data_IF_670571554271
#
_entry.id   IF_670571554271
#
_cell.length_a   1.000
_cell.length_b   1.000
_cell.length_c   1.000
_cell.angle_alpha   90.00
_cell.angle_beta   90.00
_cell.angle_gamma   90.00
#
_symmetry.space_group_name_H-M   'P 1'
#
loop_
_entity.id
_entity.type
_entity.pdbx_description
1 polymer ?
#
# COMPACT_ATOMS: atom_id res chain seq x y z
N UNK A 1 17.28 -4.59 -16.67
CA UNK A 1 16.05 -4.46 -16.83
C UNK A 1 15.43 -3.96 -18.11
N UNK A 2 14.32 -4.59 -18.20
CA UNK A 2 13.35 -4.33 -19.38
C UNK A 2 12.32 -3.58 -19.11
N UNK A 3 13.07 -2.19 -19.92
CA UNK A 3 12.11 -1.10 -19.66
C UNK A 3 10.50 -1.20 -20.61
N UNK A 4 10.21 -1.73 -19.19
CA UNK A 4 8.30 -2.28 -19.62
C UNK A 4 7.48 -1.45 -18.59
N UNK A 5 7.53 -0.91 -17.58
CA UNK A 5 6.98 0.29 -17.30
C UNK A 5 6.91 1.33 -17.55
N UNK A 6 5.88 1.89 -18.03
CA UNK A 6 5.29 3.24 -18.98
C UNK A 6 5.90 4.36 -17.48
N UNK A 7 6.87 5.52 -17.93
CA UNK A 7 7.34 6.70 -16.50
C UNK A 7 8.06 5.74 -15.68
N UNK A 8 8.25 4.63 -15.72
CA UNK A 8 8.56 4.04 -13.84
C UNK A 8 7.42 4.32 -13.10
N UNK A 9 6.39 4.50 -13.52
CA UNK A 9 5.37 4.30 -12.24
C UNK A 9 4.28 2.89 -11.87
N UNK A 10 4.27 3.41 -10.91
CA UNK A 10 3.33 1.82 -10.01
C UNK A 10 2.53 2.41 -9.57
N UNK A 11 1.06 2.28 -9.57
CA UNK A 11 0.09 2.81 -8.84
C UNK A 11 -0.55 1.68 -7.92
N UNK A 12 -0.36 1.91 -6.78
CA UNK A 12 -0.93 1.29 -5.52
C UNK A 12 -1.92 2.04 -4.74
N UNK A 13 -2.76 1.37 -3.31
CA UNK A 13 -3.17 2.19 -2.50
C UNK A 13 -2.34 2.33 -1.18
N UNK A 14 -3.17 3.48 -0.56
CA UNK A 14 -2.48 3.63 0.69
C UNK A 14 -2.58 2.26 1.97
N UNK A 15 -3.09 1.06 1.83
CA UNK A 15 -3.26 -0.06 2.53
C UNK A 15 -1.81 -0.56 1.94
N UNK A 16 -1.39 -0.80 0.88
CA UNK A 16 0.09 -1.07 0.63
C UNK A 16 1.17 -1.17 1.82
N UNK A 17 1.90 -1.93 2.23
CA UNK A 17 2.94 -2.28 3.14
C UNK A 17 3.94 -1.67 2.65
N UNK A 18 4.22 -0.45 4.25
CA UNK A 18 5.31 0.35 3.95
C UNK A 18 6.66 -0.38 3.05
N UNK A 19 6.94 -1.29 3.13
CA UNK A 19 8.16 -1.98 3.13
C UNK A 19 8.18 -1.89 1.37
N UNK A 20 6.69 -2.12 1.07
CA UNK A 20 6.75 -2.04 -0.85
C UNK A 20 6.97 -0.79 -0.82
N UNK A 21 6.55 0.52 -0.98
CA UNK A 21 7.00 1.38 -0.85
C UNK A 21 8.39 1.78 -1.01
N UNK A 22 8.92 1.45 0.18
CA UNK A 22 10.69 1.65 0.36
C UNK A 22 11.06 1.01 -1.10
N UNK A 23 10.40 -0.37 -1.10
CA UNK A 23 11.50 -1.18 -2.41
C UNK A 23 11.15 -0.54 -3.85
N UNK A 24 10.05 0.39 -4.18
CA UNK A 24 9.46 1.00 -4.90
C UNK A 24 10.33 2.07 -5.70
N UNK A 25 10.97 2.83 -4.29
CA UNK A 25 11.70 4.02 -4.22
C UNK A 25 12.83 3.53 -4.09
N UNK A 26 13.65 2.34 -3.61
CA UNK A 26 14.91 2.06 -3.58
C UNK A 26 14.76 1.61 -4.99
N UNK A 27 14.67 1.27 -6.10
CA UNK A 27 14.16 0.76 -7.35
C UNK A 27 14.19 1.75 -8.17
N UNK A 28 14.18 2.93 -7.54
CA UNK A 28 13.43 4.23 -8.45
C UNK A 28 12.17 4.51 -9.33
N UNK A 29 11.16 3.56 -9.01
CA UNK A 29 10.21 3.50 -9.35
C UNK A 29 9.18 4.72 -9.04
N UNK A 30 8.20 5.64 -9.52
CA UNK A 30 7.48 6.54 -8.58
C UNK A 30 6.19 5.65 -8.08
N UNK A 31 5.90 5.39 -7.08
CA UNK A 31 4.76 4.71 -6.82
C UNK A 31 3.89 6.01 -6.16
N UNK A 32 2.70 5.74 -6.90
CA UNK A 32 0.92 6.84 -6.77
C UNK A 32 0.23 6.06 -5.89
N UNK A 33 -0.01 6.64 -4.97
CA UNK A 33 -0.74 5.55 -3.57
C UNK A 33 -2.22 6.86 -3.89
N UNK A 34 -3.00 5.92 -3.93
CA UNK A 34 -4.82 6.19 -4.22
C UNK A 34 -5.43 5.71 -3.02
N UNK A 35 -6.88 6.06 -2.72
CA UNK A 35 -7.19 5.40 -1.92
C UNK A 35 -8.11 4.08 -2.14
N UNK A 36 -8.48 3.23 -1.27
CA UNK A 36 -8.70 2.10 -1.36
C UNK A 36 -9.70 1.66 -1.96
N UNK A 37 -9.74 0.82 -3.37
CA UNK A 37 -10.51 0.28 -4.72
C UNK A 37 -10.18 0.54 -5.93
N UNK A 38 -10.43 -0.51 -6.25
CA UNK A 38 -9.65 -1.10 -8.14
C UNK A 38 -10.00 0.52 -8.71
N UNK A 39 -11.33 0.87 -8.72
CA UNK A 39 -11.51 2.21 -9.65
C UNK A 39 -10.48 3.46 -9.54
N UNK A 40 -10.43 3.62 -8.15
CA UNK A 40 -9.14 4.71 -8.14
C UNK A 40 -7.98 4.35 -8.47
N UNK A 41 -7.44 3.33 -8.29
CA UNK A 41 -6.03 2.68 -8.86
C UNK A 41 -6.37 2.76 -10.38
N UNK A 42 -7.40 2.38 -10.91
CA UNK A 42 -7.35 2.41 -12.53
C UNK A 42 -7.50 3.76 -13.41
N UNK A 43 -8.48 4.95 -12.31
CA UNK A 43 -8.38 6.34 -12.51
C UNK A 43 -6.86 6.97 -12.44
N UNK A 44 -5.67 6.73 -11.39
CA UNK A 44 -5.24 7.31 -11.29
C UNK A 44 -3.80 6.66 -12.42
N UNK A 45 -4.13 5.12 -12.84
CA UNK A 45 -3.12 4.55 -13.60
C UNK A 45 -3.19 5.44 -14.85
N UNK A 46 -4.87 5.43 -15.39
CA UNK A 46 -4.97 6.61 -16.84
C UNK A 46 -3.83 8.29 -16.32
N UNK A 47 -4.42 8.48 -15.15
CA UNK A 47 -3.85 10.44 -15.25
C UNK A 47 -2.46 10.06 -15.38
N UNK A 48 -1.66 9.09 -14.40
CA UNK A 48 -0.08 8.75 -14.38
C UNK A 48 0.14 8.16 -15.99
N UNK A 49 -0.34 7.78 -16.98
CA UNK A 49 0.10 6.83 -17.74
C UNK A 49 0.86 5.58 -16.96
N UNK A 50 0.35 4.92 -15.92
CA UNK A 50 0.93 3.76 -15.51
C UNK A 50 0.56 2.16 -16.17
N UNK A 51 1.54 1.72 -16.39
CA UNK A 51 0.89 0.25 -16.99
C UNK A 51 0.42 -0.85 -16.24
N UNK A 52 1.34 -0.34 -14.51
CA UNK A 52 1.03 -1.44 -13.30
C UNK A 52 0.12 -0.87 -12.83
N UNK A 53 -0.67 -1.27 -11.95
CA UNK A 53 -0.94 -0.92 -10.75
C UNK A 53 -1.85 -2.25 -9.80
N UNK A 54 -2.18 -1.62 -8.40
CA UNK A 54 -2.88 -2.74 -7.70
C UNK A 54 -3.06 -2.65 -6.03
N UNK A 55 -3.49 -3.59 -5.71
CA UNK A 55 -3.96 -3.43 -3.93
C UNK A 55 -3.40 -4.65 -3.57
N UNK A 56 -3.08 -4.29 -2.11
CA UNK A 56 -2.48 -5.45 -1.47
C UNK A 56 -3.20 -6.79 -1.42
N UNK A 57 -4.93 -6.59 -1.69
CA UNK A 57 -6.15 -7.95 -1.74
C UNK A 57 -5.83 -8.51 -3.02
N UNK A 58 -5.00 -8.44 -3.64
CA UNK A 58 -4.57 -9.41 -5.03
C UNK A 58 -5.24 -8.57 -6.33
N UNK A 59 -5.93 -7.85 -6.35
CA UNK A 59 -6.36 -6.27 -7.46
C UNK A 59 -5.29 -6.11 -8.26
N UNK A 60 -4.58 -6.79 -9.12
CA UNK A 60 -3.85 -6.49 -10.01
C UNK A 60 -4.17 -5.83 -11.43
N UNK A 61 -3.57 -4.94 -11.56
CA UNK A 61 -4.28 -4.32 -13.03
C UNK A 61 -2.94 -3.94 -14.34
N UNK A 62 -2.76 -4.39 -15.20
CA UNK A 62 -1.93 -4.62 -16.45
C UNK A 62 -2.69 -4.01 -17.50
N UNK A 63 -2.51 -2.42 -17.10
CA UNK A 63 -3.66 -1.94 -18.29
C UNK A 63 -2.79 -1.77 -19.89
N UNK A 64 -1.50 -2.38 -20.29
CA UNK A 64 -0.94 -2.20 -21.62
C UNK A 64 -2.04 -3.97 -22.27
N UNK A 65 -2.47 -4.64 -21.44
CA UNK A 65 -2.84 -6.34 -21.85
C UNK A 65 -4.58 -6.11 -21.37
N UNK A 66 -4.98 -5.43 -20.51
CA UNK A 66 -6.48 -5.42 -20.05
C UNK A 66 -6.34 -4.09 -18.83
N UNK A 67 -7.25 -3.48 -18.97
CA UNK A 67 -7.77 -2.05 -18.02
C UNK A 67 -8.56 -2.69 -17.12
N UNK A 68 -8.62 -3.72 -16.55
CA UNK A 68 -9.05 -4.01 -15.35
C UNK A 68 -8.38 -5.40 -14.78
N UNK A 69 -8.44 -5.62 -13.81
CA UNK A 69 -7.85 -6.58 -12.24
C UNK A 69 -8.04 -7.91 -13.10
N UNK A 70 -7.17 -8.83 -13.61
CA UNK A 70 -7.17 -10.24 -14.29
C UNK A 70 -6.10 -11.57 -12.97
N UNK A 71 -6.99 -11.72 -12.42
CA UNK A 71 -6.44 -13.01 -11.93
C UNK A 71 -5.07 -13.78 -12.45
N UNK A 72 -6.11 -14.79 -13.41
CA UNK A 72 -4.78 -15.14 -14.37
C UNK A 72 -4.15 -14.62 -15.17
N UNK A 73 -4.48 -13.96 -15.73
CA UNK A 73 -3.21 -12.42 -16.53
C UNK A 73 -2.05 -12.32 -15.69
N UNK A 74 -2.36 -11.94 -13.93
CA UNK A 74 -1.54 -11.80 -13.40
C UNK A 74 -0.69 -12.67 -13.03
N UNK A 75 -1.14 -14.12 -12.93
CA UNK A 75 -0.51 -15.18 -12.79
C UNK A 75 0.76 -15.35 -13.64
N UNK A 76 0.21 -15.26 -14.90
CA UNK A 76 0.85 -15.98 -16.07
C UNK A 76 2.39 -14.35 -15.91
N UNK A 77 1.79 -13.21 -15.60
CA UNK A 77 3.26 -12.26 -15.82
C UNK A 77 4.15 -12.73 -14.28
N UNK A 78 3.49 -13.07 -13.22
CA UNK A 78 4.52 -13.34 -12.10
C UNK A 78 5.26 -14.92 -12.74
N UNK A 79 4.64 -15.88 -12.76
CA UNK A 79 5.22 -16.86 -13.62
C UNK A 79 6.33 -16.58 -14.83
N UNK A 80 6.28 -15.88 -15.55
CA UNK A 80 6.68 -15.41 -16.11
C UNK A 80 8.12 -14.72 -16.03
N UNK A 81 8.01 -13.77 -15.69
CA UNK A 81 8.90 -12.58 -14.43
C UNK A 81 9.53 -14.30 -13.36
N UNK A 82 9.27 -14.59 -13.08
CA UNK A 82 9.87 -15.51 -11.74
C UNK A 82 11.16 -16.65 -12.49
N UNK A 83 10.19 -17.28 -13.95
CA UNK A 83 10.97 -17.71 -14.53
C UNK A 83 12.24 -17.06 -15.30
N UNK A 84 12.43 -15.67 -15.85
CA UNK A 84 13.11 -14.92 -16.38
C UNK A 84 14.18 -14.39 -15.12
N UNK A 85 13.99 -14.26 -13.89
CA UNK A 85 14.69 -13.88 -12.79
C UNK A 85 15.82 -15.03 -12.28
N UNK A 86 15.18 -16.50 -12.88
CA UNK A 86 15.58 -18.12 -12.37
C UNK A 86 15.00 -18.22 -10.36
N UNK A 87 14.29 -17.25 -10.27
CA UNK A 87 14.14 -17.51 -8.92
C UNK A 87 12.68 -17.92 -8.42
N UNK A 88 12.00 -18.30 -7.03
CA UNK A 88 10.88 -18.47 -6.54
C UNK A 88 10.39 -17.06 -5.75
N UNK A 89 8.76 -17.05 -5.57
CA UNK A 89 8.60 -15.82 -5.30
C UNK A 89 8.65 -15.60 -3.75
N UNK A 90 9.17 -16.68 -3.09
CA UNK A 90 8.95 -16.62 -1.75
C UNK A 90 10.80 -15.99 -1.65
N UNK A 91 11.79 -16.64 -2.69
CA UNK A 91 12.91 -15.77 -2.72
C UNK A 91 13.43 -14.47 -3.27
N UNK A 92 12.43 -14.62 -4.07
CA UNK A 92 12.30 -12.80 -4.72
C UNK A 92 11.55 -11.74 -3.40
N UNK A 93 10.42 -12.35 -2.46
CA UNK A 93 10.21 -11.48 -1.74
C UNK A 93 11.20 -11.00 -0.70
N UNK A 94 12.25 -12.33 -0.31
CA UNK A 94 12.95 -12.09 1.02
C UNK A 94 14.06 -10.86 0.26
N UNK A 95 14.30 -11.05 -1.00
CA UNK A 95 15.21 -10.27 -1.01
C UNK A 95 14.87 -9.12 -1.46
N UNK A 96 13.69 -8.40 -1.72
CA UNK A 96 13.11 -7.63 -2.44
C UNK A 96 12.63 -6.71 -1.41
N UNK A 97 11.66 -7.42 -0.73
CA UNK A 97 10.83 -6.62 0.09
C UNK A 97 11.34 -7.23 1.56
N UNK A 98 11.37 -6.12 2.04
CA UNK A 98 11.35 -5.82 3.78
C UNK A 98 9.88 -5.49 4.07
N UNK A 99 9.62 -6.76 4.98
CA UNK A 99 7.73 -6.23 5.17
C UNK A 99 7.97 -5.76 6.38
N UNK A 100 6.95 -4.34 6.47
CA UNK A 100 6.86 -3.82 7.72
C UNK A 100 5.78 -4.35 8.71
N UNK A 101 5.77 -5.24 10.11
CA UNK A 101 4.85 -5.32 10.41
C UNK A 101 3.91 -4.39 10.99
N UNK A 102 2.80 -4.51 10.93
CA UNK A 102 1.19 -4.03 10.74
C UNK A 102 0.56 -4.19 11.75
N UNK A 103 -0.14 -3.59 12.38
CA UNK A 103 -1.49 -3.61 12.69
C UNK A 103 -2.64 -2.52 12.76
N UNK A 104 -3.78 -3.35 12.93
CA UNK A 104 -5.21 -2.58 11.75
C UNK A 104 -6.31 -2.43 13.47
N UNK A 105 -6.23 -1.35 13.92
CA UNK A 105 -7.35 -1.46 14.80
C UNK A 105 -8.31 -0.74 14.54
N UNK A 106 -9.74 -1.65 14.91
CA UNK A 106 -10.82 -0.73 14.41
C UNK A 106 -11.26 -0.20 15.80
N UNK A 107 -11.89 0.45 15.25
CA UNK A 107 -12.60 1.31 16.51
C UNK A 107 -13.99 1.64 16.09
N UNK A 108 -15.17 0.74 16.96
CA UNK A 108 -16.31 1.24 16.88
C UNK A 108 -16.72 2.44 17.79
N UNK A 109 -17.59 3.31 16.57
CA UNK A 109 -18.12 4.71 16.62
C UNK A 109 -19.53 5.03 16.91
N UNK A 110 -19.86 5.55 17.93
CA UNK A 110 -21.42 5.56 17.60
C UNK A 110 -21.75 6.78 16.17
N UNK A 111 -20.84 7.64 15.73
CA UNK A 111 -21.23 8.18 14.21
C UNK A 111 -19.72 8.64 14.03
N UNK A 112 -19.45 8.53 12.71
CA UNK A 112 -18.16 8.84 11.84
C UNK A 112 -17.80 10.34 12.13
N UNK A 113 -16.27 10.38 12.92
CA UNK A 113 -15.48 11.29 12.41
C UNK A 113 -15.79 12.24 11.11
N UNK A 114 -15.93 13.63 11.17
CA UNK A 114 -16.04 14.82 10.57
C UNK A 114 -14.48 14.79 10.33
N UNK A 115 -14.30 15.58 9.00
CA UNK A 115 -13.05 15.99 8.23
C UNK A 115 -12.00 16.72 9.37
N UNK A 116 -12.84 17.30 10.23
CA UNK A 116 -12.53 18.40 11.40
C UNK A 116 -11.48 17.25 12.34
N UNK A 117 -12.24 16.86 12.51
CA UNK A 117 -11.71 15.77 13.77
C UNK A 117 -11.32 14.72 13.25
N UNK A 118 -10.94 14.62 12.13
CA UNK A 118 -10.43 13.33 11.81
C UNK A 118 -8.82 14.30 11.04
N UNK A 119 -9.20 15.43 11.07
CA UNK A 119 -7.68 16.15 10.83
C UNK A 119 -6.89 16.37 12.41
N UNK A 120 -7.69 16.63 13.92
CA UNK A 120 -7.30 16.83 14.87
C UNK A 120 -6.69 15.32 15.71
N UNK A 121 -7.34 14.28 15.27
CA UNK A 121 -6.98 13.49 15.54
C UNK A 121 -5.67 12.58 14.91
N UNK A 122 -5.09 13.47 13.51
CA UNK A 122 -4.25 13.17 12.72
C UNK A 122 -2.50 13.67 13.25
N UNK A 123 -3.24 15.17 13.95
CA UNK A 123 -2.43 16.33 14.31
C UNK A 123 -1.78 15.61 15.92
N UNK A 124 -2.86 14.69 16.64
CA UNK A 124 -2.26 13.89 17.79
C UNK A 124 -1.38 13.09 17.48
N UNK A 125 -1.67 11.89 16.20
CA UNK A 125 -0.73 10.95 16.39
C UNK A 125 0.14 10.76 15.53
N UNK A 126 0.05 12.74 14.46
CA UNK A 126 1.47 12.73 14.07
C UNK A 126 2.40 13.15 15.47
N UNK A 127 2.21 13.89 16.26
CA UNK A 127 2.97 13.95 17.80
C UNK A 127 3.61 12.95 18.05
N UNK A 128 2.70 12.29 18.70
CA UNK A 128 2.52 10.70 18.92
C UNK A 128 3.70 10.02 18.45
N UNK A 129 3.91 9.71 16.38
CA UNK A 129 4.65 8.94 15.86
C UNK A 129 6.18 10.12 16.31
N UNK A 130 5.88 11.40 16.21
CA UNK A 130 7.55 11.90 16.44
C UNK A 130 7.95 11.54 18.15
N UNK A 131 7.23 11.92 19.06
CA UNK A 131 7.37 11.12 20.02
C UNK A 131 8.26 10.04 20.55
N UNK A 132 7.53 9.02 20.25
CA UNK A 132 7.81 7.76 19.80
C UNK A 132 8.88 7.31 18.51
N UNK A 133 9.47 8.23 18.26
CA UNK A 133 10.59 7.67 17.13
C UNK A 133 9.87 6.96 16.24
N UNK A 134 8.62 6.82 15.65
CA UNK A 134 7.99 5.73 14.75
C UNK A 134 8.80 5.87 13.55
N UNK A 135 9.59 4.63 13.30
CA UNK A 135 10.28 4.30 12.30
C UNK A 135 9.22 3.31 11.30
N UNK A 136 8.72 4.43 10.94
CA UNK A 136 7.37 3.76 10.22
C UNK A 136 6.38 4.77 9.76
N UNK A 137 4.92 4.24 9.57
CA UNK A 137 3.97 5.52 9.37
C UNK A 137 2.87 5.19 9.84
N UNK A 138 1.94 5.35 10.12
CA UNK A 138 0.43 5.52 10.52
C UNK A 138 -0.67 6.39 9.51
N UNK A 139 -2.01 5.25 9.25
CA UNK A 139 -3.03 6.10 8.49
C UNK A 139 -4.02 5.78 9.69
N UNK A 140 -4.89 6.81 9.52
CA UNK A 140 -6.58 7.40 10.25
C UNK A 140 -7.27 7.51 8.86
N UNK A 141 -8.61 6.63 9.32
CA UNK A 141 -9.36 6.94 8.07
C UNK A 141 -10.80 6.54 8.69
N UNK A 142 -11.82 6.93 8.31
CA UNK A 142 -13.18 6.50 8.68
C UNK A 142 -13.42 5.46 7.71
N UNK A 143 -14.14 4.21 7.89
CA UNK A 143 -14.84 3.05 6.87
C UNK A 143 -15.81 4.06 6.24
N UNK A 144 -15.52 3.31 5.18
CA UNK A 144 -16.77 3.38 3.84
C UNK A 144 -18.01 3.24 4.28
N UNK A 145 -18.19 2.19 4.80
CA UNK A 145 -19.94 1.52 5.25
C UNK A 145 -20.32 1.87 6.41
N UNK A 146 -19.64 1.47 7.71
CA UNK A 146 -19.82 1.64 9.43
C UNK A 146 -19.25 2.86 9.78
N UNK A 147 -20.35 3.04 11.00
CA UNK A 147 -19.54 4.16 12.30
C UNK A 147 -17.60 3.35 12.69
N UNK A 148 -16.59 3.17 11.86
CA UNK A 148 -15.60 2.96 12.00
C UNK A 148 -14.42 3.95 11.86
N UNK A 149 -13.61 3.99 13.06
CA UNK A 149 -12.42 4.23 12.60
C UNK A 149 -11.25 3.37 12.19
N UNK A 150 -10.77 3.24 11.16
CA UNK A 150 -9.75 2.69 11.48
C UNK A 150 -7.94 3.37 11.27
N UNK A 151 -7.44 2.97 12.47
CA UNK A 151 -5.96 3.11 12.53
C UNK A 151 -5.05 1.97 12.10
N UNK A 152 -4.64 2.50 11.36
CA UNK A 152 -2.91 1.27 10.89
C UNK A 152 -1.96 2.11 10.89
N UNK A 153 -0.94 0.83 12.00
CA UNK A 153 0.66 1.41 12.30
C UNK A 153 1.15 0.24 11.53
N UNK A 154 2.52 1.17 10.81
CA UNK A 154 3.16 -0.02 10.13
C UNK A 154 4.51 0.68 11.10
N UNK A 155 5.40 -0.48 11.33
CA UNK A 155 7.15 0.39 12.13
C UNK A 155 7.39 -1.07 11.75
N UNK A 156 9.74 -0.51 11.64
CA UNK A 156 10.40 -1.27 11.12
C UNK A 156 10.62 -2.65 12.41
N UNK A 157 10.08 -2.76 13.52
CA UNK A 157 9.38 -3.91 14.45
C UNK A 157 8.37 -4.04 15.13
N UNK A 158 7.76 -5.03 15.40
CA UNK A 158 6.63 -5.29 16.23
C UNK A 158 6.58 -4.38 17.52
N UNK A 159 7.68 -4.47 18.61
CA UNK A 159 7.63 -3.43 20.04
C UNK A 159 7.17 -2.02 19.05
N UNK A 160 7.49 -1.45 18.33
CA UNK A 160 7.10 0.09 17.84
C UNK A 160 5.48 -0.06 17.35
N UNK A 161 5.15 -1.25 16.66
CA UNK A 161 3.78 -1.33 16.31
C UNK A 161 2.95 -1.50 17.28
N UNK A 162 3.29 -2.34 18.90
CA UNK A 162 2.72 -2.43 19.82
C UNK A 162 2.52 -1.11 21.05
N UNK A 163 3.91 -0.52 20.95
CA UNK A 163 3.65 0.87 21.67
C UNK A 163 2.78 1.87 20.93
N UNK A 164 2.82 1.87 19.69
CA UNK A 164 2.21 3.16 19.15
C UNK A 164 0.07 3.03 18.92
N UNK A 165 0.46 1.45 18.92
CA UNK A 165 -0.79 1.59 18.74
C UNK A 165 -2.01 0.66 20.08
N UNK A 166 -1.25 1.13 21.22
CA UNK A 166 -1.96 1.27 22.53
C UNK A 166 -2.03 2.50 23.29
#
# INVERSE_FOLDING_TARGET
ATNQLNNNVVVSTVMSNYGFKNAMEKNSFKNVETSVGDKYVAEAMDENNASLGGEQSGHIIISDKLPVGDGLLTLVYVLKALSFFNTTLAQFRTENIEEYPQKLVNLELQEKPDDKQLLELDLIAKKLSEESELDGRYLIRNSGTEPMLRVLVEASNQELVENFSN
#
